data_IF_584260228078
#
_entry.id   IF_584260228078
#
_cell.length_a   1.000
_cell.length_b   1.000
_cell.length_c   1.000
_cell.angle_alpha   90.00
_cell.angle_beta   90.00
_cell.angle_gamma   90.00
#
_symmetry.space_group_name_H-M   'P 1'
#
loop_
_entity.id
_entity.type
_entity.pdbx_description
1 polymer ?
#
# COMPACT_ATOMS: atom_id res chain seq x y z
N UNK A 1 -2.38 55.36 -6.34
CA UNK A 1 -3.25 54.70 -7.18
C UNK A 1 -3.56 55.72 -8.70
N UNK A 2 -3.13 55.15 -9.72
CA UNK A 2 -2.98 55.80 -10.97
C UNK A 2 -4.78 56.27 -12.03
N UNK A 3 -4.81 54.91 -11.44
CA UNK A 3 -6.43 54.88 -11.94
C UNK A 3 -6.97 53.74 -11.42
N UNK A 4 -8.45 53.24 -11.47
CA UNK A 4 -9.34 51.97 -11.07
C UNK A 4 -8.65 51.00 -11.59
N UNK A 5 -8.03 50.64 -12.77
CA UNK A 5 -7.22 49.45 -13.04
C UNK A 5 -5.99 49.76 -13.04
N UNK A 6 -5.71 50.86 -12.52
CA UNK A 6 -3.76 50.79 -12.59
C UNK A 6 -3.36 51.39 -11.62
N UNK A 7 -3.29 50.36 -10.45
CA UNK A 7 -2.58 50.97 -9.12
C UNK A 7 -0.79 50.00 -8.59
N UNK A 8 -0.10 50.40 -7.49
CA UNK A 8 0.85 49.65 -7.44
C UNK A 8 0.71 49.86 -5.88
N UNK A 9 0.77 49.22 -4.88
CA UNK A 9 1.25 49.35 -3.63
C UNK A 9 1.77 47.92 -2.93
N UNK A 10 2.14 48.44 -1.30
CA UNK A 10 2.30 47.88 -0.57
C UNK A 10 1.83 47.55 0.61
N UNK A 11 1.40 46.51 1.79
CA UNK A 11 0.41 46.29 2.89
C UNK A 11 1.19 45.35 3.18
N UNK A 12 0.38 44.91 4.71
CA UNK A 12 0.98 43.72 5.31
C UNK A 12 -0.49 43.25 5.34
N UNK A 13 -0.23 42.05 5.09
CA UNK A 13 -1.77 41.19 5.50
C UNK A 13 -1.76 39.94 6.39
N UNK A 14 -2.72 40.20 7.44
CA UNK A 14 -2.77 39.06 8.66
C UNK A 14 -3.14 38.00 8.74
N UNK A 15 -2.26 37.01 8.64
CA UNK A 15 -3.13 35.72 8.07
C UNK A 15 -3.02 35.31 9.45
N UNK A 16 -4.74 35.14 9.56
CA UNK A 16 -5.19 33.74 10.53
C UNK A 16 -5.29 32.64 10.67
N UNK A 17 -4.51 31.94 11.66
CA UNK A 17 -4.72 30.46 11.97
C UNK A 17 -6.09 30.02 12.81
N UNK A 18 -6.15 28.74 12.28
CA UNK A 18 -7.38 28.16 13.14
C UNK A 18 -7.66 28.65 14.57
N UNK A 19 -6.31 28.73 15.09
CA UNK A 19 -6.23 28.46 17.17
C UNK A 19 -6.44 30.73 17.11
N UNK A 20 -6.61 31.66 16.12
CA UNK A 20 -6.62 32.89 15.72
C UNK A 20 -5.70 33.43 16.10
N UNK A 21 -4.55 32.85 16.05
CA UNK A 21 -3.27 33.60 15.83
C UNK A 21 -2.80 34.64 14.47
N UNK A 22 -2.61 35.37 14.84
CA UNK A 22 -2.20 36.56 13.48
C UNK A 22 -0.64 36.57 13.49
N UNK A 23 -0.34 36.01 12.15
CA UNK A 23 0.82 36.04 11.23
C UNK A 23 0.87 37.26 10.11
N UNK A 24 1.53 38.43 10.39
CA UNK A 24 1.92 39.68 10.15
C UNK A 24 2.49 39.18 8.60
N UNK A 25 1.91 39.26 6.98
CA UNK A 25 2.98 39.18 5.82
C UNK A 25 2.85 40.35 4.89
N UNK A 26 4.27 40.16 4.58
CA UNK A 26 4.50 41.65 3.88
C UNK A 26 4.33 41.80 2.43
N UNK A 27 3.21 42.11 1.79
CA UNK A 27 3.07 42.31 0.60
C UNK A 27 3.81 43.60 -0.12
N UNK A 28 4.17 43.38 -0.94
CA UNK A 28 5.16 44.29 -1.52
C UNK A 28 4.95 44.64 -2.87
N UNK A 29 4.24 44.09 -3.54
CA UNK A 29 3.56 43.82 -5.09
C UNK A 29 2.16 43.76 -5.12
N UNK A 30 1.28 44.46 -4.96
CA UNK A 30 0.21 44.67 -4.70
C UNK A 30 0.08 45.18 -6.20
N UNK A 31 -0.93 44.75 -7.23
CA UNK A 31 -0.63 45.25 -8.89
C UNK A 31 -2.74 44.69 -8.97
N UNK A 32 -2.69 45.08 -10.28
CA UNK A 32 -3.57 44.71 -10.89
C UNK A 32 -3.37 43.63 -12.22
N UNK A 33 -3.76 42.19 -12.24
CA UNK A 33 -3.42 41.35 -13.81
C UNK A 33 -4.20 41.93 -14.74
N UNK A 34 -4.10 40.73 -15.54
CA UNK A 34 -4.71 41.09 -17.21
C UNK A 34 -6.38 41.12 -17.40
N UNK A 35 -6.92 40.39 -16.17
CA UNK A 35 -8.34 40.21 -16.10
C UNK A 35 -8.67 41.33 -15.14
N UNK A 36 -7.95 42.33 -14.86
CA UNK A 36 -8.54 43.39 -14.12
C UNK A 36 -8.91 43.32 -12.84
N UNK A 37 -8.18 42.12 -11.98
CA UNK A 37 -8.57 41.86 -10.66
C UNK A 37 -6.85 42.09 -10.18
N UNK A 38 -6.77 42.50 -8.58
CA UNK A 38 -6.14 42.93 -7.98
C UNK A 38 -5.38 41.26 -7.64
N UNK A 39 -4.35 41.28 -7.29
CA UNK A 39 -3.15 40.40 -6.53
C UNK A 39 -2.12 41.13 -5.92
N UNK A 40 -1.66 40.19 -5.02
CA UNK A 40 -0.43 40.58 -4.09
C UNK A 40 0.35 39.65 -3.65
N UNK A 41 2.03 39.93 -3.88
CA UNK A 41 3.33 39.00 -3.65
C UNK A 41 3.60 39.84 -2.44
N UNK A 42 4.07 38.23 -1.83
CA UNK A 42 4.54 38.71 -0.42
C UNK A 42 5.18 37.48 -0.38
N UNK A 43 6.47 37.17 0.59
CA UNK A 43 7.73 36.21 0.83
C UNK A 43 7.55 36.13 2.48
N UNK A 44 7.61 35.23 3.05
CA UNK A 44 7.45 34.99 4.46
C UNK A 44 9.19 33.88 4.25
N UNK A 45 10.32 34.49 5.01
CA UNK A 45 11.33 34.00 5.24
C UNK A 45 11.43 32.86 6.29
N UNK A 46 12.42 31.93 6.02
CA UNK A 46 12.79 31.01 7.22
C UNK A 46 12.35 31.19 8.34
N UNK A 47 13.54 32.17 9.01
CA UNK A 47 13.47 32.77 10.10
C UNK A 47 12.45 33.48 10.94
N UNK A 48 11.32 33.67 10.30
CA UNK A 48 10.26 34.29 10.68
C UNK A 48 9.20 33.24 11.77
N UNK A 49 9.72 31.94 11.43
CA UNK A 49 8.75 31.36 12.24
C UNK A 49 7.24 31.01 12.05
N UNK A 50 7.29 31.30 10.86
CA UNK A 50 5.70 31.45 10.26
C UNK A 50 4.92 29.87 9.80
N UNK A 51 3.39 29.62 10.43
CA UNK A 51 2.83 28.18 10.57
C UNK A 51 1.49 28.48 9.48
N UNK A 52 1.29 27.07 8.94
CA UNK A 52 0.11 27.25 8.22
C UNK A 52 -1.34 26.96 9.31
N UNK A 53 -0.73 25.94 9.86
CA UNK A 53 -1.69 26.00 11.03
C UNK A 53 -0.77 25.51 12.31
N UNK A 54 -0.57 25.17 13.83
CA UNK A 54 0.22 24.58 14.92
C UNK A 54 0.72 23.44 14.49
N UNK A 55 0.10 22.88 12.97
CA UNK A 55 0.74 21.19 12.69
C UNK A 55 1.60 21.61 11.59
N UNK A 56 1.85 22.75 10.62
CA UNK A 56 2.39 22.77 9.86
C UNK A 56 3.23 24.21 9.65
N UNK A 57 4.53 23.77 9.55
CA UNK A 57 5.91 25.23 9.30
C UNK A 57 5.47 25.39 7.87
N UNK A 58 5.78 26.92 7.88
CA UNK A 58 5.87 26.88 6.52
C UNK A 58 7.12 28.61 5.97
N UNK A 59 7.86 28.34 4.74
CA UNK A 59 8.54 29.31 4.34
C UNK A 59 7.99 29.11 2.40
N UNK A 60 8.30 30.19 2.44
CA UNK A 60 8.01 30.74 1.06
C UNK A 60 7.71 31.89 0.60
N UNK A 61 6.97 31.97 -0.98
CA UNK A 61 5.95 33.19 -1.67
C UNK A 61 4.53 32.36 -1.18
N UNK A 62 3.66 33.83 -1.29
CA UNK A 62 2.53 33.75 -0.99
C UNK A 62 2.17 35.32 -1.80
N UNK A 63 0.86 34.25 -1.95
CA UNK A 63 0.23 34.83 -3.42
C UNK A 63 -1.05 35.50 -2.99
N UNK A 64 -1.63 36.58 -2.77
CA UNK A 64 -3.14 36.62 -2.74
C UNK A 64 -3.61 37.02 -3.52
N UNK A 65 -4.89 36.79 -4.03
CA UNK A 65 -5.69 36.95 -5.71
C UNK A 65 -7.17 37.40 -5.24
N UNK A 66 -7.65 38.53 -5.38
CA UNK A 66 -9.54 39.11 -5.09
C UNK A 66 -10.12 38.31 -6.01
N UNK A 67 -9.78 37.25 -6.64
CA UNK A 67 -10.76 36.11 -6.67
C UNK A 67 -11.19 35.25 -6.10
N UNK A 68 -10.07 34.77 -4.59
CA UNK A 68 -9.48 34.05 -4.15
C UNK A 68 -10.10 34.39 -2.86
N UNK A 69 -10.53 33.46 -1.80
CA UNK A 69 -10.50 33.65 -0.30
C UNK A 69 -9.42 33.13 0.31
N UNK A 70 -8.81 32.22 -0.25
CA UNK A 70 -7.57 31.10 0.29
C UNK A 70 -5.92 31.89 -0.28
N UNK A 71 -5.26 32.08 0.44
CA UNK A 71 -3.92 32.73 -0.35
C UNK A 71 -3.63 31.35 -1.19
N UNK A 72 -2.39 31.43 -1.82
CA UNK A 72 -1.89 30.82 -2.55
C UNK A 72 -0.29 30.87 -1.88
N UNK A 73 0.31 29.66 -1.65
CA UNK A 73 1.67 29.16 -1.05
C UNK A 73 2.73 28.35 -1.63
N UNK A 74 3.69 29.38 -2.57
CA UNK A 74 4.79 28.15 -2.96
C UNK A 74 5.84 28.41 -2.07
N UNK A 75 6.56 27.28 -1.79
CA UNK A 75 7.60 27.04 -0.78
C UNK A 75 7.95 25.82 -0.38
N UNK A 76 8.21 26.05 0.98
CA UNK A 76 8.81 24.43 1.83
C UNK A 76 7.42 24.51 3.07
N UNK A 77 7.04 23.57 3.58
CA UNK A 77 6.41 22.84 4.58
C UNK A 77 6.96 21.86 5.46
N UNK A 78 7.14 22.04 7.09
CA UNK A 78 7.46 20.87 7.43
C UNK A 78 6.19 20.14 8.18
N UNK A 79 6.10 18.45 9.18
CA UNK A 79 5.37 18.72 9.64
C UNK A 79 6.10 18.39 11.40
N UNK A 80 5.43 18.61 12.57
CA UNK A 80 5.49 18.54 13.49
C UNK A 80 5.46 17.37 14.37
N UNK A 81 6.29 16.74 14.67
CA UNK A 81 6.15 15.38 15.10
C UNK A 81 7.87 15.15 16.35
N UNK A 82 7.39 14.65 17.64
CA UNK A 82 9.14 14.06 17.66
C UNK A 82 9.71 12.56 17.83
N UNK A 83 9.11 11.51 16.60
CA UNK A 83 9.15 10.61 16.06
C UNK A 83 10.23 10.20 16.15
N UNK A 84 11.64 9.31 16.75
CA UNK A 84 12.40 9.01 16.70
C UNK A 84 12.60 7.87 15.37
N UNK A 85 13.63 7.92 14.50
CA UNK A 85 13.68 7.30 13.48
C UNK A 85 12.79 7.94 11.91
N UNK A 86 11.78 8.70 12.30
CA UNK A 86 11.45 9.66 10.92
C UNK A 86 11.97 10.71 10.99
N UNK A 87 12.29 11.68 10.02
CA UNK A 87 13.09 12.64 10.43
C UNK A 87 11.97 13.79 9.83
N UNK A 88 12.32 14.67 10.66
CA UNK A 88 11.88 16.36 10.27
C UNK A 88 11.95 16.82 9.15
N UNK A 89 11.89 16.66 7.77
CA UNK A 89 12.07 17.20 6.83
C UNK A 89 11.21 18.13 6.14
N UNK A 90 11.94 19.64 5.39
CA UNK A 90 11.16 19.89 4.24
C UNK A 90 10.87 19.51 3.11
N UNK A 91 9.76 19.66 2.36
CA UNK A 91 8.88 19.16 1.42
C UNK A 91 8.43 20.52 0.81
N UNK A 92 8.59 20.69 -0.56
CA UNK A 92 8.27 21.73 -1.55
C UNK A 92 6.80 21.38 -1.67
N UNK A 93 6.27 22.40 -1.87
CA UNK A 93 4.92 22.07 -2.56
C UNK A 93 4.30 23.76 -3.09
N UNK A 94 3.25 23.80 -3.98
CA UNK A 94 2.49 24.76 -4.24
C UNK A 94 1.33 24.76 -3.99
N UNK A 95 0.15 25.26 -3.04
CA UNK A 95 -1.24 25.35 -3.13
C UNK A 95 -2.12 26.26 -2.57
N UNK A 96 -3.60 26.39 -2.62
CA UNK A 96 -4.12 27.11 -1.82
C UNK A 96 -4.43 26.77 -0.63
N UNK A 97 -4.61 27.23 0.77
CA UNK A 97 -4.42 26.89 1.65
C UNK A 97 -5.71 27.77 2.89
N UNK A 98 -6.80 26.77 3.01
CA UNK A 98 -7.83 27.43 3.63
C UNK A 98 -7.14 26.88 5.65
N UNK A 99 -7.32 27.98 6.29
CA UNK A 99 -6.54 28.58 7.65
C UNK A 99 -7.44 27.18 8.20
N UNK A 100 -8.79 27.09 8.39
CA UNK A 100 -9.46 26.35 9.09
C UNK A 100 -9.14 24.89 9.28
N UNK A 101 -8.75 24.66 7.34
CA UNK A 101 -8.72 23.45 7.28
C UNK A 101 -7.59 23.16 6.09
N UNK A 102 -6.31 22.82 6.59
CA UNK A 102 -4.80 22.95 5.92
C UNK A 102 -4.97 21.33 5.49
N UNK A 103 -5.35 21.85 4.17
CA UNK A 103 -4.66 20.51 3.30
C UNK A 103 -3.32 21.01 2.08
N UNK A 104 -2.44 19.98 2.13
CA UNK A 104 -1.48 20.64 1.51
C UNK A 104 -0.82 19.00 0.27
N UNK A 105 -1.24 19.73 -0.74
CA UNK A 105 -0.96 19.09 -1.99
C UNK A 105 0.35 17.98 -2.04
N UNK A 106 0.18 16.56 -2.08
CA UNK A 106 1.40 15.97 -2.21
C UNK A 106 1.50 15.42 -3.16
N UNK A 107 2.79 15.49 -4.26
CA UNK A 107 2.93 14.70 -5.61
C UNK A 107 3.53 13.35 -5.52
N UNK A 108 3.27 12.88 -6.82
CA UNK A 108 3.88 11.55 -7.17
C UNK A 108 5.20 11.80 -6.88
N UNK A 109 6.14 12.90 -7.23
CA UNK A 109 7.46 12.76 -6.73
C UNK A 109 7.78 14.23 -6.01
N UNK A 110 7.95 13.66 -5.30
CA UNK A 110 9.00 14.80 -4.06
C UNK A 110 10.09 14.74 -3.87
N UNK A 111 10.99 15.94 -4.16
CA UNK A 111 12.11 16.43 -3.14
C UNK A 111 12.16 17.36 -2.25
N UNK A 112 13.13 17.26 -0.89
CA UNK A 112 12.95 18.37 -0.32
C UNK A 112 14.24 19.37 -0.60
N UNK A 113 14.30 20.33 -0.38
CA UNK A 113 15.05 22.02 0.01
C UNK A 113 16.75 21.49 -0.97
N UNK A 114 17.16 20.27 -1.06
CA UNK A 114 18.12 19.79 -1.32
C UNK A 114 18.02 19.31 -2.69
N UNK A 115 16.60 18.84 -3.11
CA UNK A 115 16.52 18.14 -4.29
C UNK A 115 16.57 16.65 -4.28
N UNK A 116 16.80 16.40 -2.54
CA UNK A 116 16.61 14.43 -2.76
C UNK A 116 15.20 13.96 -2.28
N UNK A 117 15.13 12.60 -2.87
CA UNK A 117 13.65 12.45 -2.64
C UNK A 117 13.42 11.80 -1.40
N UNK A 118 11.86 13.02 -1.49
CA UNK A 118 10.96 12.60 -0.03
C UNK A 118 9.77 11.05 -0.14
N UNK A 119 9.85 10.31 0.84
CA UNK A 119 8.94 9.63 0.64
C UNK A 119 7.51 9.67 1.27
N UNK A 120 6.44 9.27 1.29
CA UNK A 120 5.47 9.04 1.83
C UNK A 120 4.74 7.60 2.13
N UNK A 121 5.72 6.93 2.84
CA UNK A 121 4.88 5.87 2.80
C UNK A 121 6.36 4.48 3.43
N UNK A 122 5.69 3.47 3.39
CA UNK A 122 7.26 1.96 3.89
C UNK A 122 7.53 1.75 2.38
N UNK A 123 8.56 1.65 2.43
CA UNK A 123 9.81 0.93 1.11
C UNK A 123 10.96 0.33 1.44
N UNK A 124 11.34 -0.63 0.66
CA UNK A 124 12.96 -1.75 0.99
C UNK A 124 13.56 -1.66 0.28
N UNK A 125 14.37 -1.68 0.59
CA UNK A 125 15.76 -1.36 -0.12
C UNK A 125 16.17 -1.95 -1.04
N UNK A 126 16.59 -1.75 -1.90
CA UNK A 126 16.93 -2.10 -3.24
C UNK A 126 18.01 -3.30 -3.41
N UNK A 127 18.89 -3.13 -2.59
CA UNK A 127 20.44 -3.40 -2.12
C UNK A 127 20.28 -4.55 -1.36
N UNK A 128 21.12 -5.63 -1.50
CA UNK A 128 21.12 -6.91 0.25
C UNK A 128 22.42 -5.90 1.00
N UNK A 129 21.72 -6.54 2.04
CA UNK A 129 20.63 -6.99 2.84
C UNK A 129 19.49 -6.32 2.73
N UNK A 130 18.52 -6.99 2.47
CA UNK A 130 16.87 -6.38 1.89
C UNK A 130 16.52 -5.72 3.91
N UNK A 131 16.07 -4.65 3.82
CA UNK A 131 15.21 -4.26 5.00
C UNK A 131 14.18 -3.26 4.35
N UNK A 132 13.14 -3.69 5.11
CA UNK A 132 12.00 -2.31 5.21
C UNK A 132 12.32 -1.03 6.75
N UNK A 133 11.91 0.27 5.94
CA UNK A 133 11.86 1.30 6.67
C UNK A 133 10.84 2.51 6.28
N UNK A 134 10.35 2.81 7.19
CA UNK A 134 9.68 4.08 7.13
C UNK A 134 10.06 5.29 6.98
N UNK A 135 9.11 6.01 5.92
CA UNK A 135 8.75 7.51 5.74
C UNK A 135 7.57 8.31 5.95
N UNK A 136 7.83 9.63 6.58
CA UNK A 136 6.49 10.37 6.20
C UNK A 136 7.23 11.58 6.05
N UNK A 137 7.14 12.19 4.02
CA UNK A 137 7.85 13.25 4.16
C UNK A 137 9.24 13.38 4.72
N UNK A 138 9.66 12.55 4.44
CA UNK A 138 11.16 12.42 5.00
C UNK A 138 12.26 11.54 3.60
N UNK A 139 13.13 12.35 4.12
CA UNK A 139 14.19 11.24 3.04
C UNK A 139 14.07 9.72 2.45
N UNK A 140 13.88 9.99 1.08
CA UNK A 140 14.19 8.05 0.92
C UNK A 140 15.91 7.64 1.09
N UNK A 141 16.07 6.53 1.57
CA UNK A 141 17.96 6.04 1.52
C UNK A 141 18.37 5.93 0.00
N UNK A 142 17.39 5.39 -0.47
CA UNK A 142 17.52 5.47 -2.01
C UNK A 142 16.89 5.87 -2.93
N UNK A 143 16.86 6.61 -4.01
CA UNK A 143 15.83 6.67 -4.89
C UNK A 143 15.00 5.41 -5.68
N UNK A 144 15.79 4.81 -5.77
CA UNK A 144 15.55 3.48 -6.65
C UNK A 144 14.86 2.14 -6.04
N UNK A 145 14.93 2.74 -4.16
CA UNK A 145 14.10 1.74 -3.62
C UNK A 145 12.60 0.75 -3.60
N UNK A 146 12.15 0.14 -3.03
CA UNK A 146 11.22 -0.61 -3.75
C UNK A 146 10.07 0.24 -2.88
N UNK A 147 9.23 0.55 -3.48
CA UNK A 147 7.72 0.80 -2.49
C UNK A 147 7.05 -0.08 -2.30
N UNK A 148 6.91 -0.30 -0.90
CA UNK A 148 5.74 -1.59 -0.33
C UNK A 148 4.19 -0.55 -0.24
N UNK A 149 3.99 0.40 0.21
CA UNK A 149 3.27 0.88 -0.19
C UNK A 149 3.64 2.73 0.17
N UNK A 150 3.03 3.34 -0.88
CA UNK A 150 2.92 5.13 -0.80
C UNK A 150 1.73 5.78 -1.09
N UNK A 151 1.80 7.08 -0.77
CA UNK A 151 0.50 7.66 -1.00
C UNK A 151 0.83 9.10 -1.19
N UNK A 152 -0.23 9.25 -2.52
CA UNK A 152 -0.38 10.85 -2.91
C UNK A 152 -1.66 11.32 -2.19
N UNK A 153 -1.48 12.63 -3.07
CA UNK A 153 -3.23 13.47 -2.91
C UNK A 153 -2.91 14.39 -1.91
N UNK A 154 -3.18 14.71 -0.88
CA UNK A 154 -3.27 15.70 -0.04
C UNK A 154 -3.21 15.20 1.45
N UNK A 155 -1.94 15.92 1.92
CA UNK A 155 -1.42 15.96 3.29
C UNK A 155 -2.33 16.93 4.40
N UNK A 156 -2.95 15.93 5.71
CA UNK A 156 -4.20 16.79 6.49
C UNK A 156 -3.82 16.15 7.80
N UNK A 157 -4.26 17.10 8.86
CA UNK A 157 -3.63 16.70 10.16
C UNK A 157 -4.82 16.45 11.00
N UNK A 158 -5.13 14.74 10.93
CA UNK A 158 -6.43 14.79 12.01
C UNK A 158 -6.49 15.18 14.08
N UNK A 159 -6.81 16.25 14.02
CA UNK A 159 -6.67 16.65 15.50
C UNK A 159 -7.39 15.53 16.25
N UNK A 160 -8.44 15.09 15.94
CA UNK A 160 -9.06 13.95 16.84
C UNK A 160 -8.23 12.51 16.89
N UNK A 161 -7.15 11.98 16.10
CA UNK A 161 -6.38 11.08 16.01
C UNK A 161 -4.80 11.10 16.05
N UNK A 162 -4.99 12.66 16.44
CA UNK A 162 -3.70 13.12 16.38
C UNK A 162 -2.24 12.55 15.49
N UNK A 163 -2.52 12.94 14.70
CA UNK A 163 -2.05 11.70 13.31
C UNK A 163 -2.00 12.99 11.94
N UNK A 164 -1.03 12.68 11.36
CA UNK A 164 -1.01 13.03 9.79
C UNK A 164 -1.33 12.35 8.99
N UNK A 165 -2.07 12.56 7.92
CA UNK A 165 -2.51 11.64 7.10
C UNK A 165 -2.43 12.04 5.52
N UNK A 166 -1.78 11.17 4.76
CA UNK A 166 -1.36 11.49 3.22
C UNK A 166 -2.76 10.36 2.61
N UNK A 167 -3.61 11.25 1.62
CA UNK A 167 -3.93 10.41 0.75
C UNK A 167 -5.37 11.20 -0.10
N UNK A 168 -5.80 10.66 -1.02
CA UNK A 168 -6.91 11.59 -2.08
C UNK A 168 -8.04 11.71 -0.94
N UNK A 169 -8.71 13.11 -1.20
CA UNK A 169 -9.49 13.89 -0.51
C UNK A 169 -10.75 12.69 0.44
N UNK A 170 -11.30 11.84 -0.82
CA UNK A 170 -12.74 10.76 -0.42
C UNK A 170 -11.82 10.23 0.65
N UNK A 171 -11.26 9.36 0.20
CA UNK A 171 -10.47 8.24 1.59
C UNK A 171 -10.00 9.28 2.87
N UNK A 172 -9.49 10.21 2.57
CA UNK A 172 -9.25 11.00 4.52
C UNK A 172 -10.81 10.91 5.19
N UNK A 173 -11.81 11.50 4.00
CA UNK A 173 -13.37 11.37 5.04
C UNK A 173 -13.96 10.06 5.13
N UNK A 174 -13.82 9.27 4.73
CA UNK A 174 -14.18 8.20 4.48
C UNK A 174 -13.47 6.95 3.95
N UNK A 175 -12.83 6.09 5.34
CA UNK A 175 -11.56 5.26 5.15
C UNK A 175 -11.46 4.19 4.72
N UNK A 176 -13.05 3.85 4.28
CA UNK A 176 -13.37 2.24 3.48
C UNK A 176 -13.38 2.50 1.74
N UNK A 177 -13.04 3.94 1.32
CA UNK A 177 -12.38 3.86 -0.10
C UNK A 177 -11.56 3.72 -0.95
N UNK A 178 -11.57 3.49 -2.19
CA UNK A 178 -10.45 2.62 -2.44
C UNK A 178 -9.49 4.14 -2.74
N UNK A 179 -7.80 3.32 -3.13
CA UNK A 179 -7.01 4.25 -3.09
C UNK A 179 -5.95 4.25 -1.74
N UNK A 180 -4.28 4.81 -1.91
CA UNK A 180 -3.64 4.37 -0.69
C UNK A 180 -3.57 5.86 0.38
N UNK A 181 -3.58 5.35 1.58
CA UNK A 181 -3.52 6.15 3.17
C UNK A 181 -2.50 5.47 3.70
N UNK A 182 -2.06 6.71 4.07
CA UNK A 182 -0.53 6.52 4.76
C UNK A 182 -0.74 7.37 5.91
N UNK A 183 -0.48 7.10 7.28
CA UNK A 183 -0.55 8.16 8.23
C UNK A 183 0.45 7.50 9.39
N UNK A 184 0.62 8.84 10.18
CA UNK A 184 1.99 9.19 11.03
C UNK A 184 1.03 9.51 12.16
N UNK A 185 1.10 8.71 13.40
CA UNK A 185 1.30 9.19 14.84
C UNK A 185 1.88 9.84 15.51
N UNK A 186 1.03 11.27 15.77
CA UNK A 186 2.39 12.28 16.60
C UNK A 186 2.99 11.35 17.94
N UNK A 187 1.96 10.51 18.70
CA UNK A 187 1.43 10.03 19.86
C UNK A 187 2.53 8.79 20.01
N UNK A 188 2.16 7.72 19.14
CA UNK A 188 2.75 6.62 19.38
C UNK A 188 3.74 6.31 18.24
N UNK A 189 4.23 7.14 17.05
CA UNK A 189 4.99 7.13 15.82
C UNK A 189 4.97 6.06 15.31
N UNK A 190 3.63 5.21 15.46
CA UNK A 190 3.12 4.16 14.22
C UNK A 190 2.88 5.01 13.01
N UNK A 191 3.78 4.58 12.16
CA UNK A 191 3.15 4.69 10.63
C UNK A 191 2.61 3.28 10.26
N UNK A 192 1.02 4.19 9.82
CA UNK A 192 0.29 3.11 8.97
C UNK A 192 0.05 3.42 7.83
N UNK A 193 -0.77 2.10 7.26
CA UNK A 193 -1.02 2.31 5.79
C UNK A 193 -1.62 1.19 5.70
N UNK A 194 -3.16 1.66 4.62
CA UNK A 194 -4.17 1.36 4.03
C UNK A 194 -4.31 1.48 2.55
N UNK A 195 -4.35 0.31 2.27
CA UNK A 195 -3.93 0.29 -0.05
C UNK A 195 -3.65 -1.03 0.19
N UNK A 196 -3.31 -0.88 -1.34
CA UNK A 196 -2.22 -1.73 -1.95
C UNK A 196 -1.12 -1.84 -1.82
N UNK A 197 -0.58 -3.21 -1.20
CA UNK A 197 0.88 -3.73 -0.62
C UNK A 197 1.50 -4.03 -1.61
N UNK A 198 2.69 -3.76 -2.10
CA UNK A 198 3.44 -4.86 -2.86
C UNK A 198 4.94 -5.48 -2.25
N UNK A 199 5.15 -6.76 -2.40
CA UNK A 199 5.90 -7.55 -1.22
C UNK A 199 7.27 -7.54 -1.68
N UNK A 200 7.75 -6.07 -2.10
CA UNK A 200 8.70 -6.00 -2.83
C UNK A 200 9.64 -7.06 -3.63
N UNK A 201 9.15 -8.40 -4.07
CA UNK A 201 9.29 -9.32 -4.80
C UNK A 201 9.19 -9.29 -6.44
N UNK A 202 9.97 -9.75 -7.50
CA UNK A 202 10.13 -9.49 -8.57
C UNK A 202 9.37 -10.80 -9.35
N UNK A 203 8.27 -11.68 -9.34
CA UNK A 203 7.98 -13.02 -9.79
C UNK A 203 7.47 -13.23 -11.06
N UNK A 204 8.06 -12.41 -11.82
CA UNK A 204 7.60 -12.50 -12.98
C UNK A 204 6.53 -12.31 -13.75
N UNK A 205 6.13 -13.78 -14.54
CA UNK A 205 4.56 -14.15 -15.04
C UNK A 205 3.51 -14.60 -13.71
N UNK A 206 4.25 -14.74 -12.41
CA UNK A 206 3.34 -14.78 -11.03
C UNK A 206 3.07 -13.54 -10.75
N UNK A 207 1.71 -13.16 -10.79
CA UNK A 207 1.34 -12.08 -10.09
C UNK A 207 0.82 -12.28 -8.35
N UNK A 208 0.87 -10.94 -7.55
CA UNK A 208 0.85 -11.37 -6.38
C UNK A 208 0.02 -9.71 -5.73
N UNK A 209 -1.06 -9.36 -5.63
CA UNK A 209 -1.48 -8.35 -5.59
C UNK A 209 -1.67 -8.47 -3.79
N UNK A 210 -1.48 -7.56 -3.04
CA UNK A 210 -1.97 -7.27 -1.69
C UNK A 210 -2.56 -6.03 -1.18
N UNK A 211 -4.48 -6.33 -0.49
CA UNK A 211 -4.48 -5.37 -0.17
C UNK A 211 -4.95 -5.05 1.05
N UNK A 212 -4.50 -4.23 1.78
CA UNK A 212 -5.30 -4.38 3.23
C UNK A 212 -4.58 -3.33 4.21
N UNK A 213 -4.35 -3.68 5.14
CA UNK A 213 -3.21 -2.68 6.45
C UNK A 213 -2.10 -2.82 6.55
N UNK A 214 -0.94 -1.88 6.88
CA UNK A 214 0.32 -2.25 7.08
C UNK A 214 0.44 -1.50 8.24
N UNK A 215 1.30 -1.84 8.97
CA UNK A 215 2.08 -0.91 10.39
C UNK A 215 3.75 -1.24 10.47
N UNK A 216 4.03 -0.05 10.80
CA UNK A 216 5.55 -0.10 10.43
C UNK A 216 6.17 0.77 11.92
N UNK A 217 6.95 -0.12 12.97
CA UNK A 217 7.47 0.75 14.32
C UNK A 217 8.68 1.19 14.32
N UNK A 218 9.04 2.20 14.01
CA UNK A 218 10.05 3.08 14.21
C UNK A 218 11.14 2.83 14.89
N UNK A 219 10.89 2.33 16.07
CA UNK A 219 12.13 2.06 17.01
C UNK A 219 11.93 0.48 17.02
N UNK A 220 11.35 0.03 16.96
CA UNK A 220 11.32 -1.92 16.70
C UNK A 220 12.14 -2.27 15.38
N UNK A 221 11.67 -1.50 14.45
CA UNK A 221 11.56 -1.57 13.03
C UNK A 221 10.93 -3.25 12.67
N UNK A 222 9.93 -3.06 12.96
CA UNK A 222 9.02 -4.18 12.31
C UNK A 222 8.06 -3.63 11.87
N UNK A 223 7.59 -4.48 10.94
CA UNK A 223 6.73 -4.14 9.80
C UNK A 223 5.90 -5.55 10.26
N UNK A 224 4.54 -5.37 10.08
CA UNK A 224 3.23 -5.97 9.81
C UNK A 224 2.37 -5.97 9.12
N UNK A 225 1.77 -6.50 8.85
CA UNK A 225 0.33 -6.34 7.60
C UNK A 225 -0.52 -7.12 7.89
N UNK A 226 -1.84 -6.99 7.39
CA UNK A 226 -2.62 -8.13 7.55
C UNK A 226 -3.66 -7.62 6.14
N UNK A 227 -3.44 -8.75 5.18
CA UNK A 227 -4.33 -9.00 3.86
C UNK A 227 -4.71 -9.54 3.10
N UNK A 228 -5.45 -9.06 2.44
CA UNK A 228 -6.44 -10.10 1.18
C UNK A 228 -4.94 -9.91 0.22
N UNK A 229 -4.48 -11.22 -0.28
CA UNK A 229 -3.94 -11.45 -1.06
C UNK A 229 -4.37 -12.60 -2.36
N UNK A 230 -4.19 -11.94 -3.66
CA UNK A 230 -5.24 -12.27 -4.76
C UNK A 230 -3.70 -12.74 -5.74
N UNK A 231 -3.06 -14.31 -5.60
CA UNK A 231 -2.55 -14.60 -6.36
C UNK A 231 -2.69 -15.34 -7.71
N UNK A 232 -2.41 -14.73 -8.92
CA UNK A 232 -2.46 -15.71 -9.72
C UNK A 232 -1.10 -16.51 -10.64
N UNK A 233 -1.20 -17.68 -11.28
CA UNK A 233 0.28 -18.08 -12.19
C UNK A 233 -0.54 -19.07 -13.54
N UNK A 234 0.01 -19.14 -14.25
CA UNK A 234 -0.51 -20.61 -14.97
C UNK A 234 -0.50 -21.83 -14.49
N UNK A 235 -1.27 -22.75 -14.25
CA UNK A 235 -1.36 -23.99 -14.00
C UNK A 235 -2.37 -24.62 -14.15
N UNK A 236 -2.77 -26.08 -14.00
CA UNK A 236 -3.80 -26.93 -14.44
C UNK A 236 -4.59 -26.65 -13.73
N UNK A 237 -5.58 -26.33 -14.00
CA UNK A 237 -6.99 -25.73 -13.33
C UNK A 237 -7.40 -27.45 -12.57
N UNK A 238 -7.42 -28.47 -13.42
CA UNK A 238 -7.78 -29.94 -12.78
C UNK A 238 -7.26 -30.05 -11.53
N UNK A 239 -5.94 -29.76 -11.25
CA UNK A 239 -5.62 -29.86 -10.24
C UNK A 239 -5.45 -29.40 -8.53
N UNK A 240 -6.05 -27.56 -9.26
CA UNK A 240 -6.20 -26.58 -8.52
C UNK A 240 -7.92 -26.96 -7.97
N UNK A 241 -8.54 -27.23 -8.80
CA UNK A 241 -10.08 -28.38 -8.61
C UNK A 241 -10.10 -29.47 -7.59
N UNK A 242 -9.46 -30.00 -7.79
CA UNK A 242 -9.11 -31.39 -7.16
C UNK A 242 -8.34 -31.02 -5.57
N UNK A 243 -7.72 -29.93 -5.31
CA UNK A 243 -7.27 -29.53 -4.15
C UNK A 243 -8.56 -29.14 -3.53
N UNK A 244 -9.36 -28.16 -4.15
CA UNK A 244 -10.79 -27.71 -3.43
C UNK A 244 -12.19 -28.86 -2.92
N UNK A 245 -11.68 -29.91 -4.01
CA UNK A 245 -13.01 -30.88 -3.87
C UNK A 245 -11.91 -31.68 -2.11
N UNK A 246 -10.79 -31.54 -2.16
CA UNK A 246 -10.22 -32.06 -0.56
C UNK A 246 -10.11 -31.71 0.11
N UNK A 247 -10.18 -30.14 -0.07
CA UNK A 247 -10.65 -29.16 1.08
C UNK A 247 -12.39 -29.62 1.61
N UNK A 248 -13.00 -29.42 0.33
CA UNK A 248 -14.09 -29.55 1.02
C UNK A 248 -14.83 -31.01 1.49
N UNK A 249 -14.64 -31.89 1.02
CA UNK A 249 -14.58 -33.11 2.17
C UNK A 249 -13.86 -33.36 3.30
N UNK A 250 -12.88 -32.42 3.34
CA UNK A 250 -12.19 -32.52 4.76
C UNK A 250 -13.34 -32.49 6.48
N UNK A 251 -13.18 -32.80 7.42
CA UNK A 251 -13.66 -33.07 8.60
C UNK A 251 -13.37 -31.62 9.09
N UNK A 252 -14.52 -30.91 10.19
CA UNK A 252 -13.54 -30.00 10.84
C UNK A 252 -13.33 -28.50 10.53
N UNK A 253 -13.62 -28.21 9.46
CA UNK A 253 -13.00 -26.97 8.83
C UNK A 253 -14.03 -25.59 9.16
N UNK A 254 -12.94 -25.03 9.83
CA UNK A 254 -13.51 -23.57 10.24
C UNK A 254 -13.58 -22.37 9.14
N UNK A 255 -14.69 -21.97 8.56
CA UNK A 255 -15.21 -20.92 8.09
C UNK A 255 -14.14 -19.41 8.15
N UNK A 256 -14.35 -18.76 7.40
CA UNK A 256 -13.47 -17.50 7.79
C UNK A 256 -14.19 -16.34 7.52
N UNK A 257 -14.99 -15.60 8.86
CA UNK A 257 -15.58 -14.66 9.07
C UNK A 257 -15.10 -13.25 8.38
N UNK A 258 -15.65 -13.26 7.24
CA UNK A 258 -15.16 -12.16 6.25
C UNK A 258 -15.14 -10.88 6.51
N UNK A 259 -16.45 -10.70 7.57
CA UNK A 259 -16.70 -9.23 7.96
C UNK A 259 -15.40 -8.59 8.96
N UNK A 260 -14.52 -9.95 9.23
CA UNK A 260 -13.61 -9.14 10.32
C UNK A 260 -12.09 -9.07 9.20
N UNK A 261 -12.34 -9.16 7.93
CA UNK A 261 -10.95 -9.25 7.24
C UNK A 261 -10.84 -8.39 6.27
N UNK A 262 -10.03 -8.63 6.01
CA UNK A 262 -9.83 -7.26 4.83
C UNK A 262 -10.53 -7.32 3.30
N UNK A 263 -11.00 -8.41 3.31
CA UNK A 263 -11.66 -8.95 2.00
C UNK A 263 -12.26 -7.83 1.40
N UNK A 264 -13.92 -6.94 2.10
CA UNK A 264 -14.50 -6.30 1.89
C UNK A 264 -13.39 -5.01 0.89
N UNK A 265 -12.61 -4.53 1.45
CA UNK A 265 -11.81 -3.50 1.27
C UNK A 265 -11.03 -4.02 -0.05
N UNK A 266 -10.52 -4.92 0.05
CA UNK A 266 -9.91 -5.36 -1.16
C UNK A 266 -10.72 -5.86 -2.33
N UNK A 267 -12.04 -6.17 -2.04
CA UNK A 267 -12.92 -6.02 -3.19
C UNK A 267 -13.34 -4.31 -4.03
N UNK A 268 -13.24 -3.87 -2.47
CA UNK A 268 -13.10 -2.02 -2.98
C UNK A 268 -11.93 -1.28 -4.03
N UNK A 269 -11.05 -1.91 -4.07
CA UNK A 269 -9.95 -1.82 -4.30
C UNK A 269 -9.77 -2.46 -5.80
N UNK A 270 -10.49 -3.31 -5.46
CA UNK A 270 -10.17 -4.18 -7.59
C UNK A 270 -10.92 -3.44 -8.56
N UNK A 271 -12.21 -3.76 -7.62
CA UNK A 271 -13.42 -3.23 -8.53
C UNK A 271 -14.25 -2.27 -8.80
N UNK A 272 -13.87 -1.18 -7.54
CA UNK A 272 -14.45 -0.09 -7.32
C UNK A 272 -15.93 0.04 -6.27
N UNK A 273 -16.15 0.84 -5.65
CA UNK A 273 -17.70 0.70 -4.69
C UNK A 273 -18.73 0.14 -5.58
N UNK A 274 -19.39 0.43 -6.06
CA UNK A 274 -20.36 0.11 -6.58
C UNK A 274 -20.88 -1.20 -7.10
N UNK A 275 -19.68 -2.04 -7.56
CA UNK A 275 -19.43 -2.77 -8.22
C UNK A 275 -19.59 -4.17 -6.51
N UNK A 276 -18.40 -3.64 -6.34
CA UNK A 276 -17.72 -4.31 -4.74
C UNK A 276 -19.60 -3.97 -3.70
N UNK A 277 -20.26 -2.73 -3.52
CA UNK A 277 -21.04 -2.92 -2.44
C UNK A 277 -21.90 -4.33 -3.22
N UNK A 278 -22.15 -4.40 -3.90
CA UNK A 278 -23.26 -5.39 -4.42
C UNK A 278 -22.95 -6.89 -4.43
N UNK A 279 -21.79 -7.19 -4.56
CA UNK A 279 -20.72 -8.23 -3.96
C UNK A 279 -21.36 -9.08 -2.85
N UNK A 280 -20.57 -7.69 -1.71
CA UNK A 280 -20.51 -7.82 -0.58
C UNK A 280 -22.16 -7.91 0.18
N UNK A 281 -22.66 -7.15 -0.57
CA UNK A 281 -24.55 -7.67 -0.01
C UNK A 281 -24.78 -8.96 -0.37
N UNK A 282 -24.39 -9.41 -1.11
CA UNK A 282 -24.74 -11.01 -1.74
C UNK A 282 -23.91 -11.86 -0.66
N UNK A 283 -22.66 -11.54 -1.01
CA UNK A 283 -21.61 -12.47 0.51
C UNK A 283 -22.63 -12.04 1.69
N UNK A 284 -22.99 -11.04 2.27
CA UNK A 284 -23.57 -11.22 3.55
C UNK A 284 -24.82 -11.71 3.47
N UNK A 285 -25.95 -12.05 2.93
CA UNK A 285 -26.89 -12.68 2.55
C UNK A 285 -26.83 -14.20 2.22
N UNK A 286 -25.76 -14.30 1.48
CA UNK A 286 -26.23 -16.07 0.96
C UNK A 286 -24.39 -17.07 1.53
N UNK A 287 -23.76 -15.95 2.44
CA UNK A 287 -22.00 -16.65 2.40
C UNK A 287 -21.71 -16.45 1.21
N UNK A 288 -21.95 -16.69 0.22
CA UNK A 288 -20.80 -16.90 -0.62
C UNK A 288 -21.54 -15.87 -1.96
N UNK A 289 -20.64 -15.43 -3.32
CA UNK A 289 -20.43 -14.92 -4.11
C UNK A 289 -20.82 -15.76 -5.59
N UNK A 290 -22.11 -15.69 -5.80
CA UNK A 290 -22.55 -16.80 -7.17
C UNK A 290 -21.70 -16.52 -8.47
N UNK A 291 -21.18 -15.53 -8.44
CA UNK A 291 -21.03 -15.45 -9.87
C UNK A 291 -19.72 -14.48 -9.56
N UNK A 292 -18.33 -14.94 -9.52
CA UNK A 292 -17.10 -14.47 -8.94
C UNK A 292 -16.76 -13.37 -10.23
N UNK A 293 -16.25 -12.34 -10.08
CA UNK A 293 -15.88 -11.21 -11.41
C UNK A 293 -14.91 -11.93 -12.01
N UNK A 294 -14.04 -11.48 -13.36
CA UNK A 294 -13.13 -12.45 -13.67
C UNK A 294 -11.63 -11.70 -13.28
N UNK A 295 -11.56 -10.61 -12.35
CA UNK A 295 -10.70 -9.92 -11.95
C UNK A 295 -10.02 -10.92 -10.76
N UNK A 296 -11.29 -11.69 -10.16
CA UNK A 296 -11.01 -12.21 -8.82
C UNK A 296 -11.34 -13.86 -9.18
N UNK A 297 -11.52 -14.48 -10.14
CA UNK A 297 -11.04 -15.76 -11.20
C UNK A 297 -9.30 -16.03 -11.20
N UNK A 298 -8.78 -16.58 -9.85
CA UNK A 298 -7.24 -16.31 -9.67
C UNK A 298 -7.20 -17.73 -9.12
N UNK A 299 -5.73 -18.24 -9.96
CA UNK A 299 -5.31 -19.27 -8.93
C UNK A 299 -5.50 -19.58 -7.52
N UNK A 300 -5.01 -18.71 -6.80
CA UNK A 300 -5.60 -18.76 -5.10
C UNK A 300 -5.68 -17.35 -4.84
N UNK A 301 -6.72 -17.03 -4.14
CA UNK A 301 -7.01 -15.62 -3.37
C UNK A 301 -7.52 -16.07 -2.12
N UNK A 302 -6.33 -15.62 -0.98
CA UNK A 302 -6.56 -15.71 0.55
C UNK A 302 -7.76 -13.85 0.88
N UNK A 303 -8.51 -14.21 1.66
CA UNK A 303 -9.42 -13.29 1.92
C UNK A 303 -8.68 -12.72 3.76
N UNK A 304 -7.87 -13.44 4.07
CA UNK A 304 -6.80 -12.82 5.84
C UNK A 304 -5.82 -13.69 5.82
N UNK A 305 -4.47 -12.90 5.88
CA UNK A 305 -3.26 -13.25 5.77
C UNK A 305 -3.06 -12.07 6.68
N UNK A 306 -2.05 -12.75 8.18
CA UNK A 306 -1.42 -11.93 8.78
C UNK A 306 0.18 -12.18 8.22
N UNK A 307 0.94 -11.06 8.06
CA UNK A 307 2.42 -11.02 7.57
C UNK A 307 2.76 -10.10 8.07
N UNK A 308 4.29 -10.67 8.53
CA UNK A 308 5.59 -10.05 9.19
C UNK A 308 6.75 -10.44 8.21
N UNK A 309 7.59 -9.44 8.33
CA UNK A 309 8.83 -8.91 7.64
C UNK A 309 9.74 -9.55 8.57
N UNK A 310 10.36 -10.45 8.07
CA UNK A 310 11.67 -11.70 8.90
C UNK A 310 13.18 -11.07 8.13
N UNK A 311 13.49 -10.10 8.97
CA UNK A 311 15.29 -9.65 8.20
C UNK A 311 15.67 -10.69 8.46
N UNK A 312 15.94 -11.95 9.11
CA UNK A 312 16.70 -13.23 8.88
C UNK A 312 16.47 -13.48 7.68
N UNK A 313 14.98 -13.80 7.50
CA UNK A 313 15.19 -14.58 6.17
C UNK A 313 14.81 -13.77 4.94
N UNK A 314 14.80 -12.20 4.69
CA UNK A 314 14.59 -11.46 4.34
C UNK A 314 13.22 -11.42 2.94
N UNK A 315 12.26 -11.92 4.20
CA UNK A 315 10.99 -11.68 3.55
C UNK A 315 9.90 -11.89 4.07
N UNK A 316 8.80 -11.77 3.52
CA UNK A 316 7.75 -11.19 3.99
C UNK A 316 7.31 -12.66 4.33
N UNK A 317 6.51 -12.77 5.73
CA UNK A 317 6.07 -14.42 5.88
C UNK A 317 5.12 -14.56 6.88
N UNK A 318 4.09 -15.42 6.17
CA UNK A 318 2.98 -15.42 7.31
C UNK A 318 2.80 -16.01 8.27
N UNK A 319 1.87 -15.21 9.37
CA UNK A 319 1.82 -15.83 10.89
C UNK A 319 0.39 -16.45 11.03
N UNK A 320 0.02 -17.23 12.12
CA UNK A 320 -1.42 -18.01 12.31
C UNK A 320 -1.61 -18.68 11.30
N UNK A 321 -3.18 -18.80 11.58
CA UNK A 321 -4.02 -19.80 10.12
C UNK A 321 -3.92 -18.46 9.25
N UNK A 322 -4.32 -18.89 7.85
CA UNK A 322 -4.39 -18.67 6.65
C UNK A 322 -6.29 -18.80 6.20
N UNK A 323 -6.28 -17.67 5.97
CA UNK A 323 -7.78 -17.88 5.21
C UNK A 323 -7.74 -17.71 3.47
N UNK A 324 -8.16 -19.06 3.29
CA UNK A 324 -8.44 -19.25 1.71
C UNK A 324 -9.51 -18.60 1.43
N UNK A 325 -9.86 -17.71 0.54
CA UNK A 325 -10.88 -17.08 0.04
C UNK A 325 -12.18 -18.21 -1.27
N UNK A 326 -10.77 -18.05 -2.17
CA UNK A 326 -11.66 -18.95 -3.92
C UNK A 326 -10.61 -18.96 -4.15
N UNK A 327 -10.61 -20.63 -4.99
CA UNK A 327 -9.53 -20.41 -5.85
C UNK A 327 -10.11 -21.24 -7.16
N UNK A 328 -9.55 -20.51 -8.47
CA UNK A 328 -10.04 -20.15 -9.53
C UNK A 328 -11.72 -19.50 -9.47
N UNK A 329 -12.50 -20.09 -9.73
CA UNK A 329 -14.07 -19.46 -9.92
C UNK A 329 -15.01 -20.17 -8.27
N UNK A 330 -14.27 -21.14 -7.76
CA UNK A 330 -14.58 -21.89 -6.62
C UNK A 330 -14.69 -21.54 -5.31
N UNK A 331 -16.07 -20.96 -4.71
CA UNK A 331 -15.49 -20.33 -3.28
C UNK A 331 -15.43 -21.14 -1.86
N UNK A 332 -14.21 -20.72 -1.11
CA UNK A 332 -13.89 -21.40 -0.29
C UNK A 332 -14.10 -21.21 0.78
N UNK A 333 -14.11 -20.40 1.09
CA UNK A 333 -13.55 -19.17 2.38
C UNK A 333 -13.94 -20.27 3.82
N UNK A 334 -12.51 -20.68 4.19
CA UNK A 334 -11.95 -21.75 5.06
C UNK A 334 -10.39 -21.75 5.70
N UNK A 335 -10.49 -21.68 6.65
CA UNK A 335 -9.48 -21.62 7.63
C UNK A 335 -8.41 -22.45 7.68
N UNK A 336 -7.13 -22.47 7.04
CA UNK A 336 -6.14 -23.52 6.69
C UNK A 336 -4.89 -23.27 7.70
N UNK A 337 -4.13 -24.36 8.23
CA UNK A 337 -3.32 -23.96 8.72
C UNK A 337 -1.63 -24.09 7.11
N UNK A 338 -0.76 -23.56 7.12
CA UNK A 338 0.29 -23.48 5.90
C UNK A 338 1.20 -22.17 6.25
N UNK A 339 2.08 -22.01 4.74
CA UNK A 339 2.61 -20.63 4.96
C UNK A 339 3.03 -19.76 3.88
N UNK A 340 2.12 -19.06 3.71
CA UNK A 340 2.81 -18.07 2.63
C UNK A 340 3.87 -17.02 2.89
N UNK A 341 5.30 -17.29 1.95
CA UNK A 341 6.04 -16.68 1.88
C UNK A 341 6.43 -15.79 0.63
N UNK A 342 6.81 -14.12 0.76
CA UNK A 342 7.83 -13.70 -0.36
C UNK A 342 9.14 -13.49 -0.39
N UNK A 343 10.31 -14.40 -0.20
CA UNK A 343 11.51 -14.27 -0.05
C UNK A 343 12.20 -13.34 -1.04
N UNK A 344 13.00 -12.45 -0.76
CA UNK A 344 13.52 -11.63 -1.48
C UNK A 344 14.94 -11.96 -1.24
N UNK A 345 16.04 -12.07 -3.01
CA UNK A 345 17.25 -12.93 -3.40
C UNK A 345 18.13 -12.25 -4.03
N UNK A 346 19.00 -11.93 -4.04
CA UNK A 346 20.07 -11.55 -5.15
C UNK A 346 20.00 -12.42 -6.46
N UNK A 347 19.38 -13.45 -5.69
CA UNK A 347 19.77 -15.13 -6.67
C UNK A 347 18.41 -14.59 -7.44
N UNK A 348 17.67 -13.82 -7.50
CA UNK A 348 16.18 -14.14 -8.12
C UNK A 348 14.64 -14.51 -6.94
N UNK A 349 13.70 -13.37 -6.66
CA UNK A 349 12.98 -13.14 -5.58
C UNK A 349 12.02 -15.04 -5.61
N UNK A 350 11.43 -15.59 -4.85
CA UNK A 350 10.57 -16.74 -4.64
C UNK A 350 9.32 -16.07 -3.67
N UNK A 351 8.71 -17.18 -4.25
CA UNK A 351 7.07 -17.34 -3.53
C UNK A 351 6.67 -18.43 -3.38
N UNK A 352 6.60 -18.98 -2.31
CA UNK A 352 6.72 -20.29 -1.69
C UNK A 352 5.03 -20.29 -0.78
N UNK A 353 4.06 -21.02 -1.42
CA UNK A 353 2.78 -21.17 -0.78
C UNK A 353 2.35 -22.48 -0.22
N UNK A 354 2.80 -22.81 0.98
CA UNK A 354 2.23 -24.15 1.54
C UNK A 354 0.76 -24.19 2.47
N UNK A 355 0.17 -25.26 2.14
CA UNK A 355 -1.60 -25.17 2.45
C UNK A 355 -1.40 -26.78 3.56
N UNK A 356 -2.26 -26.89 4.83
CA UNK A 356 -2.14 -27.72 4.70
C UNK A 356 -3.97 -28.33 5.62
N UNK A 357 -4.05 -29.32 5.27
CA UNK A 357 -5.62 -29.17 6.64
C UNK A 357 -4.78 -30.39 7.51
N UNK A 358 -4.08 -31.61 7.16
CA UNK A 358 -3.19 -32.04 8.70
C UNK A 358 -2.40 -32.35 8.05
N UNK A 359 -1.10 -33.41 8.82
CA UNK A 359 0.12 -33.43 8.41
C UNK A 359 0.33 -34.80 7.13
N UNK A 360 -0.43 -35.40 6.72
CA UNK A 360 -1.03 -36.02 6.06
C UNK A 360 -1.66 -35.46 4.37
N UNK A 361 -2.53 -34.39 4.49
CA UNK A 361 -2.90 -33.52 3.55
C UNK A 361 -2.32 -32.09 3.40
N UNK A 362 -1.52 -31.93 2.28
CA UNK A 362 -1.02 -30.87 2.22
C UNK A 362 -0.79 -30.55 0.62
N UNK A 363 -0.37 -29.19 0.19
CA UNK A 363 0.06 -28.99 -1.03
C UNK A 363 0.77 -27.80 -1.27
N UNK A 364 1.88 -27.55 -1.73
CA UNK A 364 3.23 -26.87 -1.95
C UNK A 364 2.96 -26.57 -3.60
N UNK A 365 3.52 -25.18 -3.61
CA UNK A 365 3.78 -24.67 -4.68
C UNK A 365 4.93 -23.20 -4.17
N UNK A 366 6.07 -23.92 -5.30
CA UNK A 366 7.34 -22.62 -5.12
C UNK A 366 7.68 -22.20 -6.63
N UNK A 367 7.50 -20.60 -6.21
CA UNK A 367 7.85 -19.89 -7.71
C UNK A 367 9.55 -19.50 -7.31
N UNK A 368 10.46 -20.23 -8.17
CA UNK A 368 11.77 -19.34 -8.42
C UNK A 368 11.87 -19.55 -10.24
N UNK A 369 12.96 -18.03 -9.94
CA UNK A 369 13.24 -18.41 -11.27
C UNK A 369 12.76 -19.15 -12.69
N UNK A 370 10.97 -18.47 -13.10
CA UNK A 370 10.60 -19.11 -14.15
C UNK A 370 9.80 -20.18 -13.99
N UNK A 371 10.16 -21.09 -12.68
CA UNK A 371 9.66 -21.96 -12.32
C UNK A 371 8.50 -22.70 -11.71
N UNK A 372 7.36 -23.03 -11.38
CA UNK A 372 6.48 -23.14 -10.54
C UNK A 372 6.89 -24.20 -10.05
N UNK A 373 7.22 -24.80 -8.81
CA UNK A 373 7.51 -26.14 -8.32
C UNK A 373 6.57 -26.70 -7.85
N UNK A 374 5.70 -27.37 -7.76
CA UNK A 374 4.51 -28.29 -7.33
C UNK A 374 4.47 -29.59 -6.32
N UNK A 375 3.85 -29.80 -5.63
CA UNK A 375 3.99 -31.19 -4.95
C UNK A 375 2.60 -31.39 -3.89
N UNK A 376 2.11 -32.42 -3.67
CA UNK A 376 1.14 -32.95 -2.85
C UNK A 376 1.12 -34.26 -1.96
N UNK A 377 0.85 -34.31 -0.68
CA UNK A 377 0.45 -35.83 -0.50
C UNK A 377 -0.43 -36.52 -1.05
N UNK A 378 -1.07 -35.66 -2.02
CA UNK A 378 -2.32 -36.46 -3.04
C UNK A 378 -1.59 -37.24 -4.09
N UNK A 379 -1.84 -38.25 -4.55
CA UNK A 379 -0.81 -39.00 -5.97
C UNK A 379 -1.60 -38.75 -6.72
N UNK A 380 -2.99 -38.46 -6.87
CA UNK A 380 -3.91 -38.30 -8.03
C UNK A 380 -3.20 -36.56 -8.32
N UNK A 381 -3.17 -35.89 -7.09
CA UNK A 381 -3.15 -34.56 -7.87
C UNK A 381 -1.34 -34.60 -8.62
N UNK A 382 -0.45 -35.60 -8.05
CA UNK A 382 1.28 -35.45 -8.60
C UNK A 382 0.62 -35.93 -9.99
N UNK A 383 0.25 -37.14 -10.13
CA UNK A 383 -0.33 -37.95 -11.16
C UNK A 383 -0.57 -37.19 -12.39
N UNK A 384 -1.58 -36.27 -12.00
CA UNK A 384 -1.82 -35.18 -13.04
C UNK A 384 -1.10 -34.00 -13.88
N UNK A 385 -0.14 -33.53 -12.39
CA UNK A 385 1.17 -33.04 -13.41
C UNK A 385 2.05 -34.38 -13.87
N UNK A 386 2.27 -34.91 -13.07
CA UNK A 386 3.56 -35.48 -14.33
C UNK A 386 3.36 -36.24 -15.61
N UNK A 387 1.99 -36.90 -15.84
CA UNK A 387 1.09 -37.26 -17.52
C UNK A 387 0.77 -35.77 -18.05
N UNK A 388 1.35 -34.60 -17.94
CA UNK A 388 0.42 -33.41 -18.67
C UNK A 388 1.92 -33.33 -19.26
N UNK A 389 1.69 -33.12 -20.77
CA UNK A 389 2.83 -33.05 -21.52
C UNK A 389 3.63 -31.90 -21.03
N UNK A 390 4.39 -31.99 -22.18
CA UNK A 390 5.71 -30.38 -21.46
C UNK A 390 5.25 -29.23 -22.37
N UNK A 391 5.06 -29.20 -23.53
CA UNK A 391 3.96 -28.09 -24.05
C UNK A 391 2.95 -27.42 -23.04
N UNK A 392 2.04 -28.48 -22.35
CA UNK A 392 0.87 -27.87 -21.36
C UNK A 392 1.39 -27.35 -20.15
N UNK A 393 2.67 -27.28 -19.74
CA UNK A 393 3.71 -26.78 -19.06
C UNK A 393 4.51 -25.90 -19.09
N UNK A 394 4.58 -25.44 -20.07
CA UNK A 394 5.50 -24.04 -20.58
C UNK A 394 4.74 -22.95 -21.13
N UNK A 395 5.17 -21.69 -20.69
CA UNK A 395 4.25 -20.37 -20.85
C UNK A 395 5.36 -19.53 -21.31
N UNK A 396 5.23 -19.41 -22.73
CA UNK A 396 6.22 -17.99 -23.43
C UNK A 396 5.90 -17.17 -22.49
N UNK A 397 7.58 -16.23 -22.19
CA UNK A 397 7.22 -15.04 -21.44
C UNK A 397 7.09 -13.92 -22.75
N UNK A 398 6.03 -12.86 -22.81
CA UNK A 398 5.73 -12.04 -23.42
C UNK A 398 7.23 -10.72 -23.14
N UNK A 399 7.17 -10.26 -24.38
CA UNK A 399 8.69 -9.20 -24.33
C UNK A 399 8.52 -8.43 -22.94
N UNK A 400 10.19 -9.36 -22.49
CA UNK A 400 11.14 -8.92 -21.45
C UNK A 400 10.81 -9.85 -20.03
N UNK A 401 9.66 -10.36 -20.36
CA UNK A 401 9.21 -11.84 -19.01
C UNK A 401 10.05 -12.74 -19.43
N UNK A 402 10.44 -13.04 -18.18
CA UNK A 402 10.84 -14.09 -18.43
C UNK A 402 9.61 -15.58 -18.89
N UNK A 403 10.66 -16.62 -19.55
CA UNK A 403 9.70 -17.89 -19.54
C UNK A 403 8.80 -18.72 -18.53
N UNK A 404 7.97 -19.00 -18.61
CA UNK A 404 7.11 -19.52 -17.10
C UNK A 404 7.31 -21.00 -17.47
N UNK A 405 7.66 -22.42 -16.10
CA UNK A 405 7.32 -23.71 -16.80
C UNK A 405 6.78 -24.01 -14.80
N UNK A 406 5.51 -24.32 -14.70
CA UNK A 406 5.58 -25.28 -13.67
C UNK A 406 6.03 -26.99 -13.85
N UNK A 407 6.16 -27.73 -12.68
CA UNK A 407 6.77 -28.90 -12.44
C UNK A 407 6.13 -29.50 -10.98
N UNK A 408 6.65 -30.81 -11.46
CA UNK A 408 6.44 -31.80 -10.10
C UNK A 408 8.21 -31.33 -9.38
N UNK A 409 7.74 -31.46 -7.90
CA UNK A 409 9.20 -31.46 -7.21
C UNK A 409 9.28 -32.83 -6.63
N UNK A 410 9.72 -32.87 -6.16
CA UNK A 410 10.25 -34.28 -5.13
C UNK A 410 8.94 -33.73 -3.16
N UNK A 411 9.08 -34.98 -2.59
CA UNK A 411 8.27 -34.94 -1.52
C UNK A 411 9.46 -33.77 -0.10
N UNK A 412 11.16 -34.39 -0.55
CA UNK A 412 11.86 -33.82 0.50
C UNK A 412 11.52 -32.25 0.14
N UNK A 413 11.68 -31.64 -0.41
CA UNK A 413 11.51 -30.31 -1.21
C UNK A 413 10.16 -29.83 -0.27
N UNK A 414 8.95 -30.06 -0.35
CA UNK A 414 8.39 -29.62 0.50
C UNK A 414 8.34 -30.16 1.76
N UNK A 415 8.87 -31.21 2.06
CA UNK A 415 9.17 -31.53 3.70
C UNK A 415 10.35 -30.53 4.36
N UNK A 416 11.18 -29.96 3.43
CA UNK A 416 12.12 -29.10 4.12
C UNK A 416 11.82 -28.06 3.87
N UNK A 417 10.78 -27.14 3.54
CA UNK A 417 10.03 -26.09 3.93
C UNK A 417 9.25 -26.24 4.96
N UNK A 418 8.09 -27.27 5.06
CA UNK A 418 7.71 -27.41 5.83
C UNK A 418 8.51 -27.77 7.39
N UNK A 419 9.18 -28.58 7.85
CA UNK A 419 10.11 -28.71 8.91
C UNK A 419 10.77 -27.08 9.25
N UNK A 420 11.01 -26.33 8.39
CA UNK A 420 11.67 -24.53 8.62
C UNK A 420 10.83 -23.88 9.05
N UNK A 421 9.34 -24.53 9.50
CA UNK A 421 8.38 -23.74 10.52
C UNK A 421 7.87 -24.48 11.56
N UNK A 422 8.19 -25.22 11.88
CA UNK A 422 7.92 -26.54 13.08
C UNK A 422 6.23 -26.87 12.53
N UNK A 423 5.86 -27.67 11.56
CA UNK A 423 4.46 -27.76 11.33
C UNK A 423 4.36 -29.19 11.13
#
# INVERSE_FOLDING_TARGET
IAARRQYSGSGTYDYKDETGKLFPIEMRNINVDTAFQTYALGRVPQEAGFQLSPAFDFFGDVRLEASSKELAFTGNTRIMHECTGISKNWMGFTGKIDPLEVFIPVSDSLTDAEGLPVGTGIYMTKEDPFTTYGTFLSRKQDKDDRDIISAKGLLFYDKAKKSYVISNKDKIRQNDLPGNLVALSTETCLLSADGHIGQGTDLGQVKADAYGTLEYRSEQKTVAARVTLITDFPFLDKALEKMVEDIAAYPEQKQVDLAKTPYERALREVLGKERSDKLISELSIKGEIKRLPDELVKALVFCDLNMEWSAKDEAWQSTGTLGLGTVLKKPVYRTLRGKVEFQRKRSGDVMTVFLMLDEQTYWFFQYARGYLYTYSSDAAFNTMISELKDDKRQFPGKKGAPDYQFILTNKKKADDFRDRFGF
#
